data_IF_504570669891
#
_entry.id   IF_504570669891
#
_cell.length_a   1.000
_cell.length_b   1.000
_cell.length_c   1.000
_cell.angle_alpha   90.00
_cell.angle_beta   90.00
_cell.angle_gamma   90.00
#
_symmetry.space_group_name_H-M   'P 1'
#
loop_
_entity.id
_entity.type
_entity.pdbx_description
1 polymer ?
#
# COMPACT_ATOMS: atom_id res chain seq x y z
N UNK A 1 -22.08 -21.10 -27.14
CA UNK A 1 -21.16 -21.07 -26.86
C UNK A 1 -19.92 -19.94 -26.69
N UNK A 2 -19.76 -19.22 -27.58
CA UNK A 2 -18.91 -18.14 -27.90
C UNK A 2 -19.49 -17.16 -26.07
N UNK A 3 -20.27 -16.83 -26.12
CA UNK A 3 -20.58 -16.30 -24.31
C UNK A 3 -19.98 -16.96 -23.15
N UNK A 4 -19.97 -18.09 -23.06
CA UNK A 4 -19.36 -18.47 -22.07
C UNK A 4 -17.42 -18.26 -22.28
N UNK A 5 -17.21 -18.92 -23.70
CA UNK A 5 -15.83 -18.08 -23.99
C UNK A 5 -15.50 -16.90 -23.37
N UNK A 6 -16.30 -15.69 -23.82
CA UNK A 6 -15.91 -14.70 -23.31
C UNK A 6 -15.85 -13.90 -21.88
N UNK A 7 -16.72 -14.63 -21.18
CA UNK A 7 -17.10 -14.84 -20.04
C UNK A 7 -15.71 -15.53 -19.32
N UNK A 8 -15.36 -16.65 -19.31
CA UNK A 8 -13.92 -17.28 -19.35
C UNK A 8 -12.69 -15.86 -19.65
N UNK A 9 -12.58 -15.54 -20.58
CA UNK A 9 -11.30 -14.44 -20.96
C UNK A 9 -11.53 -13.46 -20.33
N UNK A 10 -12.50 -13.16 -19.67
CA UNK A 10 -12.87 -12.04 -18.83
C UNK A 10 -12.36 -12.19 -17.57
N UNK A 11 -13.29 -13.55 -16.93
CA UNK A 11 -12.22 -13.67 -15.61
C UNK A 11 -11.00 -13.79 -15.98
N UNK A 12 -10.36 -14.25 -16.46
CA UNK A 12 -8.77 -14.55 -16.86
C UNK A 12 -8.50 -13.01 -16.55
N UNK A 13 -9.20 -12.18 -17.28
CA UNK A 13 -8.42 -10.69 -16.88
C UNK A 13 -8.65 -9.95 -15.54
N UNK A 14 -9.62 -10.24 -15.02
CA UNK A 14 -10.01 -9.83 -13.66
C UNK A 14 -8.87 -10.51 -12.64
N UNK A 15 -8.58 -11.53 -13.14
CA UNK A 15 -7.71 -12.08 -12.13
C UNK A 15 -6.48 -11.38 -11.83
N UNK A 16 -5.96 -11.41 -10.18
CA UNK A 16 -4.73 -10.41 -10.57
C UNK A 16 -3.62 -10.66 -10.89
N UNK A 17 -3.24 -12.25 -11.29
CA UNK A 17 -2.35 -13.01 -11.57
C UNK A 17 -2.15 -12.46 -13.24
N UNK A 18 -3.38 -12.23 -14.18
CA UNK A 18 -3.08 -11.60 -15.31
C UNK A 18 -2.82 -10.15 -15.22
N UNK A 19 -2.47 -9.39 -14.56
CA UNK A 19 -2.03 -8.10 -14.19
C UNK A 19 -1.19 -7.93 -13.78
N UNK A 20 -0.18 -9.24 -12.74
CA UNK A 20 0.50 -9.33 -12.40
C UNK A 20 2.16 -8.88 -13.24
N UNK A 21 2.69 -7.76 -13.19
CA UNK A 21 3.66 -7.87 -13.60
C UNK A 21 5.00 -7.96 -12.47
N UNK A 22 6.27 -8.38 -12.93
CA UNK A 22 7.63 -8.15 -12.16
C UNK A 22 7.79 -7.70 -11.19
N UNK A 23 7.86 -5.79 -11.38
CA UNK A 23 7.37 -4.76 -10.47
C UNK A 23 6.94 -5.04 -9.25
N UNK A 24 5.51 -5.37 -9.29
CA UNK A 24 4.94 -6.03 -8.30
C UNK A 24 5.47 -6.74 -7.30
N UNK A 25 5.83 -8.11 -7.49
CA UNK A 25 6.14 -8.81 -6.70
C UNK A 25 7.93 -8.28 -6.25
N UNK A 26 8.58 -7.77 -7.19
CA UNK A 26 9.93 -6.99 -6.16
C UNK A 26 9.29 -6.14 -4.91
N UNK A 27 8.34 -5.06 -5.62
CA UNK A 27 7.81 -4.11 -4.42
C UNK A 27 7.39 -5.08 -3.07
N UNK A 28 6.33 -6.01 -3.35
CA UNK A 28 6.16 -7.09 -2.26
C UNK A 28 7.12 -7.24 -1.66
N UNK A 29 8.26 -8.12 -1.77
CA UNK A 29 9.21 -8.46 -1.66
C UNK A 29 10.18 -7.87 -0.99
N UNK A 30 10.04 -6.39 -1.15
CA UNK A 30 11.06 -5.26 -0.28
C UNK A 30 9.72 -4.81 0.81
N UNK A 31 8.42 -5.08 0.51
CA UNK A 31 7.89 -4.32 1.86
C UNK A 31 8.16 -5.54 2.75
N UNK A 32 7.65 -7.07 2.32
CA UNK A 32 7.93 -7.77 3.12
C UNK A 32 9.67 -7.83 4.36
N UNK A 33 10.26 -7.45 3.31
CA UNK A 33 11.76 -7.10 3.70
C UNK A 33 12.05 -5.86 5.04
N UNK A 34 10.91 -4.88 4.67
CA UNK A 34 10.89 -3.91 5.73
C UNK A 34 10.02 -4.35 7.09
N UNK A 35 9.04 -5.03 6.67
CA UNK A 35 8.24 -5.56 7.81
C UNK A 35 9.43 -6.53 8.72
N UNK A 36 9.94 -7.28 8.17
CA UNK A 36 11.38 -8.46 8.96
C UNK A 36 12.13 -7.22 9.57
N UNK A 37 12.57 -6.53 9.08
CA UNK A 37 13.40 -5.24 9.78
C UNK A 37 12.79 -4.46 10.89
N UNK A 38 11.65 -4.22 10.66
CA UNK A 38 10.91 -3.57 11.89
C UNK A 38 10.78 -4.31 12.84
N UNK A 39 10.27 -5.89 12.77
CA UNK A 39 9.76 -6.74 14.01
C UNK A 39 11.02 -7.86 14.57
N UNK A 40 11.96 -7.94 13.65
CA UNK A 40 13.02 -8.81 14.21
C UNK A 40 14.00 -7.77 14.33
N UNK A 41 14.59 -7.02 13.89
CA UNK A 41 15.77 -6.18 13.92
C UNK A 41 15.44 -5.18 15.31
N UNK A 42 14.19 -4.44 15.61
CA UNK A 42 13.34 -3.73 16.02
C UNK A 42 13.74 -2.11 15.49
N UNK A 43 14.29 -2.32 14.43
CA UNK A 43 14.56 -0.64 13.32
C UNK A 43 13.07 -0.30 13.33
N UNK A 44 13.28 1.42 14.10
CA UNK A 44 12.05 2.04 13.85
C UNK A 44 10.51 1.07 13.38
N UNK A 45 10.13 0.46 14.46
CA UNK A 45 8.81 -0.62 14.24
C UNK A 45 7.84 0.31 13.51
N UNK A 46 7.56 1.36 14.81
CA UNK A 46 6.22 2.23 14.55
C UNK A 46 6.35 2.88 12.66
N UNK A 47 7.35 2.91 11.97
CA UNK A 47 7.75 3.43 10.76
C UNK A 47 7.79 2.13 10.22
N UNK A 48 8.66 1.66 10.08
CA UNK A 48 9.24 0.47 8.97
C UNK A 48 7.95 -0.58 8.93
N UNK A 49 7.38 -0.91 9.71
CA UNK A 49 6.05 -1.79 10.20
C UNK A 49 5.26 -1.54 8.94
N UNK A 50 4.43 0.10 9.42
CA UNK A 50 3.38 0.43 8.51
C UNK A 50 3.70 0.71 7.00
N UNK A 51 5.28 1.20 6.84
CA UNK A 51 5.68 1.85 5.39
C UNK A 51 5.68 -0.15 4.46
N UNK A 52 5.88 -0.90 5.29
CA UNK A 52 6.09 -2.17 4.56
C UNK A 52 4.99 -2.69 4.13
N UNK A 53 3.69 -2.17 5.03
CA UNK A 53 2.84 -3.30 4.95
C UNK A 53 1.91 -2.14 3.79
N UNK A 54 1.84 -0.73 3.41
CA UNK A 54 1.30 0.38 2.89
C UNK A 54 2.16 -0.38 0.90
N UNK A 55 3.65 -0.56 1.26
CA UNK A 55 3.85 -0.96 -0.16
C UNK A 55 3.26 -2.67 -0.66
N UNK A 56 3.10 -3.35 0.50
CA UNK A 56 2.82 -4.87 -0.26
C UNK A 56 0.83 -4.38 -0.55
N UNK A 57 0.37 -3.74 0.09
CA UNK A 57 -1.16 -3.64 -0.25
C UNK A 57 -1.00 -2.62 -1.81
N UNK A 58 -0.26 -1.56 -1.53
CA UNK A 58 -0.41 -0.61 -2.74
C UNK A 58 0.03 -1.43 -3.65
N UNK A 59 0.92 -2.01 -3.93
CA UNK A 59 1.62 -3.37 -5.34
C UNK A 59 0.92 -4.49 -5.05
N UNK A 60 -0.44 -4.88 -4.55
CA UNK A 60 -1.03 -5.91 -5.24
C UNK A 60 -1.58 -5.52 -6.22
N UNK A 61 -1.83 -6.62 -7.53
CA UNK A 61 -1.78 -6.57 -8.63
C UNK A 61 -3.47 -6.63 -8.49
N UNK A 62 -4.49 -5.27 -8.43
CA UNK A 62 -5.94 -5.08 -8.30
C UNK A 62 -6.63 -4.66 -9.74
N UNK A 63 -7.84 -5.38 -10.39
CA UNK A 63 -8.22 -4.64 -11.26
C UNK A 63 -8.90 -3.28 -11.16
N UNK A 64 -8.95 -2.08 -12.27
CA UNK A 64 -9.27 -1.13 -12.09
C UNK A 64 -10.72 -1.08 -11.58
N UNK A 65 -11.19 -0.43 -10.70
CA UNK A 65 -12.74 0.01 -10.54
C UNK A 65 -13.02 -0.81 -9.08
N UNK A 66 -12.59 -1.06 -8.38
CA UNK A 66 -12.72 -1.78 -7.46
C UNK A 66 -12.52 -0.82 -5.84
N UNK A 67 -12.60 0.47 -6.12
CA UNK A 67 -12.49 1.63 -5.33
C UNK A 67 -11.54 1.20 -4.17
N UNK A 68 -10.63 0.17 -4.27
CA UNK A 68 -9.55 -0.07 -3.91
C UNK A 68 -8.22 0.80 -3.85
N UNK A 69 -7.79 0.92 -5.26
CA UNK A 69 -6.77 1.53 -5.51
C UNK A 69 -6.40 2.99 -4.86
N UNK A 70 -4.58 3.48 -4.74
CA UNK A 70 -4.46 4.98 -4.18
C UNK A 70 -4.85 5.71 -5.37
N UNK A 71 -5.27 5.71 -6.69
CA UNK A 71 -5.10 6.18 -7.33
C UNK A 71 -7.19 6.71 -8.27
N UNK A 72 -8.01 5.71 -7.48
CA UNK A 72 -9.18 5.55 -7.59
C UNK A 72 -9.89 6.53 -6.48
N UNK A 73 -10.37 8.13 -6.63
CA UNK A 73 -11.22 8.81 -5.90
C UNK A 73 -12.12 8.23 -5.16
N UNK A 74 -12.30 8.37 -4.04
CA UNK A 74 -12.79 7.75 -2.98
C UNK A 74 -12.42 6.66 -1.91
N UNK A 75 -11.10 6.14 -2.52
CA UNK A 75 -10.73 5.09 -2.25
C UNK A 75 -10.32 5.18 -0.39
N UNK A 76 -10.16 4.33 0.20
CA UNK A 76 -9.47 4.36 1.58
C UNK A 76 -7.95 4.59 1.45
N UNK A 77 -7.96 4.22 0.50
CA UNK A 77 -5.93 4.12 -0.07
C UNK A 77 -5.77 5.48 -0.43
N UNK A 78 -6.82 6.18 -1.17
CA UNK A 78 -6.73 7.54 -1.93
C UNK A 78 -6.73 8.82 -0.95
N UNK A 79 -7.72 8.66 -0.08
CA UNK A 79 -7.81 9.37 1.67
C UNK A 79 -7.03 9.38 2.34
N UNK A 80 -6.16 8.29 2.27
CA UNK A 80 -4.88 7.54 3.17
C UNK A 80 -3.98 8.91 2.35
N UNK A 81 -3.77 8.65 0.86
CA UNK A 81 -2.40 9.07 0.40
C UNK A 81 -2.68 10.57 0.30
N UNK A 82 -3.90 11.19 0.25
CA UNK A 82 -3.97 12.89 0.26
C UNK A 82 -3.78 13.25 2.05
N UNK A 83 -3.41 12.41 2.99
CA UNK A 83 -2.61 12.93 3.95
C UNK A 83 -0.85 13.11 4.07
N UNK A 84 -0.43 12.85 2.52
CA UNK A 84 0.83 13.06 2.62
C UNK A 84 0.93 14.56 1.38
N UNK A 85 -0.17 13.80 0.36
CA UNK A 85 0.09 14.60 -0.71
C UNK A 85 -0.05 16.08 0.19
N UNK A 86 -1.19 16.46 0.98
CA UNK A 86 -1.87 17.84 1.58
C UNK A 86 -0.45 18.00 2.62
N UNK A 87 0.31 17.12 2.78
CA UNK A 87 1.19 17.61 3.58
C UNK A 87 1.11 17.68 5.34
N UNK A 88 -0.15 17.44 5.50
CA UNK A 88 -0.40 17.63 7.21
C UNK A 88 -0.11 16.60 7.84
N UNK A 89 -0.06 15.13 7.58
CA UNK A 89 0.96 14.26 8.12
C UNK A 89 2.64 14.76 9.12
N UNK A 90 3.12 14.90 7.97
CA UNK A 90 4.60 15.46 8.71
C UNK A 90 4.65 16.20 9.95
N UNK A 91 3.53 17.70 9.71
CA UNK A 91 3.98 18.78 11.01
C UNK A 91 2.94 18.05 11.88
N UNK A 92 1.87 17.04 11.81
CA UNK A 92 1.32 16.14 13.62
C UNK A 92 2.25 15.71 13.71
N UNK A 93 3.22 14.32 12.63
CA UNK A 93 4.06 13.80 13.24
C UNK A 93 5.30 14.67 14.59
N UNK A 94 5.60 15.89 13.71
CA UNK A 94 6.22 16.10 14.35
C UNK A 94 5.98 17.14 16.16
N UNK A 95 4.98 17.36 15.61
CA UNK A 95 4.14 17.74 16.71
C UNK A 95 3.99 17.12 18.13
N UNK A 96 3.76 15.69 17.07
CA UNK A 96 3.70 14.46 18.34
C UNK A 96 5.29 14.29 19.19
N UNK A 97 5.90 14.11 18.09
CA UNK A 97 7.95 14.44 18.87
C UNK A 97 7.83 15.42 19.41
N UNK A 98 7.39 16.52 19.22
CA UNK A 98 8.19 17.97 20.15
C UNK A 98 6.94 17.45 21.61
N UNK A 99 5.91 17.30 21.63
CA UNK A 99 4.95 16.59 22.71
C UNK A 99 5.83 15.89 24.22
N UNK A 100 6.80 14.72 22.88
CA UNK A 100 6.99 13.65 24.46
C UNK A 100 8.43 14.16 24.26
N UNK A 101 9.27 15.35 24.28
CA UNK A 101 10.42 16.09 24.56
C UNK A 101 10.41 16.57 25.48
N UNK A 102 10.97 16.33 26.65
CA UNK A 102 11.27 16.80 27.85
C UNK A 102 12.32 17.91 27.91
N UNK A 103 12.08 18.95 28.85
CA UNK A 103 12.83 20.04 28.50
C UNK A 103 13.32 20.68 29.80
N UNK A 104 13.50 19.88 31.34
CA UNK A 104 14.20 19.71 32.26
C UNK A 104 15.63 19.69 32.67
#
# INVERSE_FOLDING_TARGET
METVVESLQQFWQFTGFANCTWQHLAMILIGIIFITLGIVKKWEPLLLVPIGFGMIIGNIPIFQGLQVGIYEQGSVLNILHQGVLKGWYPPLIFLGIGAMTDFS
#
